data_IF_904440072008
#
_entry.id   IF_904440072008
#
_cell.length_a   1.000
_cell.length_b   1.000
_cell.length_c   1.000
_cell.angle_alpha   90.00
_cell.angle_beta   90.00
_cell.angle_gamma   90.00
#
_symmetry.space_group_name_H-M   'P 1'
#
loop_
_entity.id
_entity.type
_entity.pdbx_description
1 polymer ?
#
# COMPACT_ATOMS: atom_id res chain seq x y z
N UNK A 1 15.49 11.30 -16.03
CA UNK A 1 14.59 10.22 -16.01
C UNK A 1 13.65 10.10 -16.69
N UNK A 2 13.24 8.27 -17.12
CA UNK A 2 12.66 8.33 -17.99
C UNK A 2 10.76 8.87 -17.46
N UNK A 3 9.79 9.51 -18.40
CA UNK A 3 8.60 9.32 -17.43
C UNK A 3 8.20 8.06 -17.26
N UNK A 4 7.28 8.30 -15.80
CA UNK A 4 6.40 6.62 -15.29
C UNK A 4 5.46 6.42 -16.53
N UNK A 5 5.50 4.56 -16.98
CA UNK A 5 4.73 4.06 -18.23
C UNK A 5 4.11 3.26 -17.60
N UNK A 6 3.06 2.78 -17.73
CA UNK A 6 2.26 1.39 -17.43
C UNK A 6 3.25 -0.16 -17.45
N UNK A 7 4.03 0.02 -18.31
CA UNK A 7 5.02 -1.21 -18.84
C UNK A 7 6.10 -1.47 -17.54
N UNK A 8 6.60 -0.06 -16.81
CA UNK A 8 7.49 -0.38 -15.58
C UNK A 8 7.27 -1.30 -15.12
N UNK A 9 8.22 -2.16 -14.71
CA UNK A 9 8.11 -3.01 -13.69
C UNK A 9 8.52 -2.34 -12.08
N UNK A 10 8.07 -3.78 -11.35
CA UNK A 10 8.33 -2.91 -9.29
C UNK A 10 9.88 -2.41 -9.69
N UNK A 11 10.35 -3.03 -10.16
CA UNK A 11 12.00 -2.62 -9.89
C UNK A 11 12.34 -1.00 -10.64
N UNK A 12 11.63 -0.49 -11.48
CA UNK A 12 11.62 0.84 -12.39
C UNK A 12 10.88 1.43 -11.14
N UNK A 13 9.86 1.08 -11.12
CA UNK A 13 9.26 2.11 -9.74
C UNK A 13 10.01 2.09 -8.82
N UNK A 14 10.70 1.13 -7.85
CA UNK A 14 11.45 1.16 -6.74
C UNK A 14 12.76 2.24 -7.02
N UNK A 15 13.49 2.52 -8.23
CA UNK A 15 14.10 2.88 -8.70
C UNK A 15 13.73 4.64 -8.40
N UNK A 16 12.36 4.40 -9.39
CA UNK A 16 11.97 6.20 -9.44
C UNK A 16 11.41 6.80 -8.13
N UNK A 17 11.36 5.95 -6.94
CA UNK A 17 10.50 6.26 -5.75
C UNK A 17 11.92 6.80 -4.93
N UNK A 18 12.99 6.33 -4.94
CA UNK A 18 14.45 6.20 -4.17
C UNK A 18 14.84 7.32 -4.79
N UNK A 19 14.86 7.98 -6.20
CA UNK A 19 14.99 9.07 -6.41
C UNK A 19 14.25 10.15 -6.23
N UNK A 20 13.11 10.06 -6.04
CA UNK A 20 12.38 11.54 -5.69
C UNK A 20 12.34 11.80 -3.87
N UNK A 21 12.55 10.50 -3.59
CA UNK A 21 12.15 10.59 -1.89
C UNK A 21 12.94 11.70 -1.16
N UNK A 22 12.77 11.83 0.16
CA UNK A 22 13.56 13.27 0.63
C UNK A 22 13.34 12.67 2.57
N UNK A 23 14.70 12.90 2.89
CA UNK A 23 15.01 12.48 4.24
C UNK A 23 13.94 13.58 5.08
N UNK A 24 13.74 14.96 4.87
CA UNK A 24 13.21 16.11 5.30
C UNK A 24 11.43 15.62 5.25
N UNK A 25 10.98 15.07 4.36
CA UNK A 25 9.58 14.00 4.39
C UNK A 25 9.85 13.38 5.57
N UNK A 26 10.84 12.45 5.23
CA UNK A 26 10.83 10.88 6.10
C UNK A 26 10.46 11.72 7.61
N UNK A 27 11.72 12.66 7.63
CA UNK A 27 11.25 12.81 9.22
C UNK A 27 10.35 13.47 9.87
N UNK A 28 9.71 14.18 9.00
CA UNK A 28 8.48 14.58 8.57
C UNK A 28 7.13 13.70 9.14
N UNK A 29 7.22 12.75 8.93
CA UNK A 29 6.43 11.57 8.93
C UNK A 29 6.09 10.90 10.12
N UNK A 30 7.08 10.62 11.03
CA UNK A 30 7.22 10.18 12.66
C UNK A 30 5.97 11.66 13.31
N UNK A 31 5.74 12.60 13.07
CA UNK A 31 4.74 13.20 14.07
C UNK A 31 3.38 13.06 13.31
N UNK A 32 3.10 12.31 12.62
CA UNK A 32 1.84 11.76 12.45
C UNK A 32 1.89 10.20 12.33
N UNK A 33 2.97 9.35 13.20
CA UNK A 33 2.61 8.09 13.66
C UNK A 33 3.03 7.23 12.76
N UNK A 34 3.67 7.64 11.67
CA UNK A 34 4.29 6.61 10.50
C UNK A 34 5.10 5.92 10.90
N UNK A 35 5.40 5.08 10.46
CA UNK A 35 6.88 4.26 10.57
C UNK A 35 7.32 4.86 9.25
N UNK A 36 9.09 5.41 10.07
CA UNK A 36 9.66 5.90 8.75
C UNK A 36 10.79 4.74 8.67
N UNK A 37 11.35 3.84 9.11
CA UNK A 37 12.08 2.71 8.71
C UNK A 37 12.33 2.22 7.32
N UNK A 38 11.02 1.61 6.68
CA UNK A 38 10.85 1.65 5.43
C UNK A 38 10.08 3.03 4.32
N UNK A 39 10.27 3.92 4.89
CA UNK A 39 9.63 4.52 4.51
C UNK A 39 10.66 5.69 3.19
N UNK A 40 10.17 6.47 2.42
CA UNK A 40 11.47 7.00 1.41
C UNK A 40 10.92 8.52 1.15
N UNK A 41 9.76 9.07 2.32
CA UNK A 41 9.88 10.25 2.33
C UNK A 41 9.25 11.06 1.01
N UNK A 42 7.55 10.06 0.99
CA UNK A 42 6.76 10.31 -0.49
C UNK A 42 5.78 10.73 -0.37
N UNK A 43 5.04 12.09 -0.42
CA UNK A 43 3.36 12.09 0.45
C UNK A 43 2.56 11.72 -0.86
N UNK A 44 1.11 11.43 -0.81
CA UNK A 44 0.27 10.88 -1.61
C UNK A 44 0.07 11.92 -2.70
N UNK A 45 0.36 13.12 -2.59
CA UNK A 45 0.20 14.43 -3.63
C UNK A 45 1.44 13.48 -4.93
N UNK A 46 1.93 13.13 -4.63
CA UNK A 46 3.17 12.31 -5.75
C UNK A 46 3.15 10.70 -6.12
N UNK A 47 2.32 10.28 -5.16
CA UNK A 47 2.08 8.76 -5.36
C UNK A 47 0.60 8.53 -6.34
N UNK A 48 -0.18 9.68 -5.72
CA UNK A 48 -1.27 9.05 -6.46
C UNK A 48 -1.41 9.69 -8.07
N UNK A 49 -0.99 11.08 -8.58
CA UNK A 49 -0.50 10.73 -9.73
C UNK A 49 0.61 9.75 -10.68
N UNK A 50 1.66 9.52 -9.65
CA UNK A 50 2.72 8.13 -10.05
C UNK A 50 1.52 6.96 -10.44
N UNK A 51 0.74 6.91 -9.61
CA UNK A 51 -0.15 5.49 -9.81
C UNK A 51 -1.40 5.58 -10.41
N UNK A 52 -1.90 6.83 -11.33
CA UNK A 52 -2.75 6.68 -12.13
C UNK A 52 -2.30 6.93 -13.71
N UNK A 53 -0.70 7.09 -13.71
CA UNK A 53 0.22 7.12 -15.11
C UNK A 53 0.49 5.14 -14.88
N UNK A 54 0.92 4.89 -13.97
CA UNK A 54 0.96 3.21 -14.08
C UNK A 54 -0.03 2.61 -14.33
N UNK A 55 -0.97 2.37 -13.80
CA UNK A 55 -2.78 2.06 -14.29
C UNK A 55 -2.86 0.34 -13.24
N UNK A 56 -3.40 -0.14 -13.29
CA UNK A 56 -4.06 -1.29 -12.26
C UNK A 56 -2.89 -2.35 -12.99
N UNK A 57 -2.55 -2.74 -12.20
CA UNK A 57 -1.16 -4.58 -12.66
C UNK A 57 -1.65 -4.84 -11.31
N UNK A 58 -2.25 -6.46 -11.08
CA UNK A 58 -2.29 -7.56 -10.14
C UNK A 58 -0.42 -7.78 -9.76
N UNK A 59 -0.59 -8.27 -10.72
CA UNK A 59 1.04 -9.32 -10.57
C UNK A 59 2.07 -8.33 -10.16
N UNK A 60 2.46 -6.83 -11.24
CA UNK A 60 3.13 -5.94 -10.20
C UNK A 60 2.64 -5.33 -9.14
N UNK A 61 1.39 -4.87 -8.74
CA UNK A 61 0.87 -4.45 -7.47
C UNK A 61 1.80 -5.62 -5.95
N UNK A 62 1.62 -7.35 -6.42
CA UNK A 62 1.96 -8.11 -5.15
C UNK A 62 3.66 -7.80 -5.32
N UNK A 63 4.15 -7.61 -6.58
CA UNK A 63 6.01 -7.49 -6.47
C UNK A 63 5.96 -5.86 -5.83
N UNK A 64 5.47 -5.08 -5.50
CA UNK A 64 5.65 -3.73 -4.92
C UNK A 64 5.37 -3.62 -3.38
N UNK A 65 4.42 -4.93 -3.14
CA UNK A 65 3.96 -5.13 -1.62
C UNK A 65 5.02 -5.78 -1.13
N UNK A 66 5.48 -6.51 -1.92
CA UNK A 66 6.74 -7.94 -1.41
C UNK A 66 8.02 -6.95 -1.19
N UNK A 67 8.07 -5.92 -1.71
CA UNK A 67 9.46 -4.65 -1.29
C UNK A 67 9.57 -4.56 -0.09
N UNK A 68 8.73 -4.30 0.98
CA UNK A 68 8.57 -3.82 1.82
C UNK A 68 8.59 -2.69 2.04
N UNK A 69 8.97 -1.75 1.28
CA UNK A 69 8.96 -0.07 0.95
C UNK A 69 7.15 0.59 1.27
N UNK A 70 7.61 1.46 2.04
CA UNK A 70 6.00 1.83 2.58
C UNK A 70 5.13 2.46 1.06
N UNK A 71 6.29 3.34 0.52
CA UNK A 71 5.46 4.01 -0.82
C UNK A 71 5.45 2.93 -1.89
N UNK A 72 6.08 1.80 -1.53
CA UNK A 72 5.64 0.86 -3.24
C UNK A 72 4.59 -0.39 -2.68
N UNK A 73 3.96 0.09 -1.44
CA UNK A 73 3.41 -0.61 -0.66
C UNK A 73 1.52 0.25 -0.61
N UNK A 74 1.61 1.29 -0.54
CA UNK A 74 0.98 2.28 -1.35
C UNK A 74 0.78 1.58 -2.87
N UNK A 75 1.41 2.23 -3.64
CA UNK A 75 1.42 2.17 -4.64
C UNK A 75 0.80 0.40 -5.49
N UNK A 76 1.25 -0.54 -4.32
CA UNK A 76 0.63 -1.84 -4.77
C UNK A 76 -1.30 -1.57 -4.48
N UNK A 77 -1.49 -1.04 -3.58
CA UNK A 77 -3.09 -0.32 -3.36
C UNK A 77 -3.25 0.33 -4.60
N UNK A 78 -2.80 1.31 -4.72
CA UNK A 78 -3.24 1.87 -5.90
C UNK A 78 -3.90 1.33 -6.83
N UNK A 79 -2.78 0.52 -7.19
CA UNK A 79 -2.82 -0.43 -8.65
C UNK A 79 -3.22 -1.93 -8.83
N UNK A 80 -3.71 -2.13 -7.36
CA UNK A 80 -4.28 -3.89 -7.17
C UNK A 80 -5.40 -3.56 -8.14
N UNK A 81 -5.68 -4.75 -8.36
CA UNK A 81 -6.98 -5.54 -8.85
C UNK A 81 -8.18 -6.02 -8.34
N UNK A 82 -9.16 -5.98 -7.85
CA UNK A 82 -9.59 -6.01 -6.32
C UNK A 82 -10.53 -7.57 -6.73
N UNK A 83 -10.65 -7.77 -8.32
CA UNK A 83 -11.26 -8.96 -8.93
C UNK A 83 -10.01 -9.73 -8.76
N UNK A 84 -8.92 -9.97 -8.23
CA UNK A 84 -8.05 -10.71 -9.25
C UNK A 84 -7.43 -10.97 -7.23
N UNK A 85 -8.04 -9.86 -6.20
CA UNK A 85 -7.51 -10.18 -4.82
C UNK A 85 -8.40 -11.38 -4.19
N UNK A 86 -7.77 -12.70 -3.66
CA UNK A 86 -8.33 -13.38 -2.84
C UNK A 86 -8.24 -13.28 -1.58
N UNK A 87 -8.99 -13.74 -0.27
CA UNK A 87 -9.33 -13.17 0.82
C UNK A 87 -7.50 -13.75 1.77
N UNK A 88 -7.03 -14.71 0.87
CA UNK A 88 -5.90 -15.18 1.95
C UNK A 88 -4.32 -13.64 1.57
N UNK A 89 -5.26 -13.50 0.40
CA UNK A 89 -4.27 -11.77 -0.24
C UNK A 89 -4.54 -11.07 0.99
N UNK A 90 -5.91 -11.05 1.38
CA UNK A 90 -6.09 -9.89 2.48
C UNK A 90 -5.40 -9.94 3.61
N UNK A 91 -5.53 -11.24 4.03
CA UNK A 91 -5.14 -11.84 5.36
C UNK A 91 -3.50 -11.77 5.17
N UNK A 92 -2.65 -12.19 4.46
CA UNK A 92 -1.40 -11.81 4.46
C UNK A 92 -0.57 -10.57 4.67
N UNK A 93 -1.60 -9.41 3.52
CA UNK A 93 -1.16 -7.72 3.30
C UNK A 93 -1.36 -7.42 5.00
N UNK A 94 -3.01 -7.79 5.91
CA UNK A 94 -3.45 -7.47 6.81
C UNK A 94 -2.03 -7.57 8.12
N UNK A 95 -1.55 -8.90 7.91
CA UNK A 95 -0.23 -9.41 8.94
C UNK A 95 0.59 -8.28 8.74
N UNK A 96 0.71 -7.77 7.68
CA UNK A 96 2.32 -7.01 7.63
C UNK A 96 2.09 -5.78 7.53
N UNK A 97 0.69 -4.87 8.08
CA UNK A 97 0.67 -3.50 8.50
C UNK A 97 1.20 -3.02 9.49
N UNK A 98 1.56 -2.10 9.72
CA UNK A 98 2.83 -1.74 10.28
C UNK A 98 2.51 -0.01 10.90
N UNK A 99 1.87 0.48 10.16
CA UNK A 99 1.20 1.94 10.07
C UNK A 99 -0.43 2.14 9.79
N UNK A 100 -0.86 3.05 10.37
CA UNK A 100 -1.75 2.98 9.96
C UNK A 100 -2.49 3.63 8.79
N UNK A 101 -1.85 4.37 7.89
CA UNK A 101 -2.13 4.65 6.51
C UNK A 101 -2.16 3.86 5.20
N UNK A 102 -1.27 2.94 5.72
CA UNK A 102 -1.03 1.47 4.92
C UNK A 102 -2.52 0.72 5.08
N UNK A 103 -3.04 0.53 6.45
CA UNK A 103 -4.27 0.36 6.60
C UNK A 103 -5.06 1.09 5.90
N UNK A 104 -5.66 2.36 5.92
CA UNK A 104 -6.72 3.38 5.41
C UNK A 104 -6.51 3.34 3.75
N UNK A 105 -5.08 3.27 3.30
CA UNK A 105 -5.36 2.92 1.50
C UNK A 105 -4.89 1.75 1.07
N UNK A 106 -4.97 0.35 1.53
CA UNK A 106 -5.44 -0.68 1.44
C UNK A 106 -6.96 -0.90 1.55
N UNK A 107 -7.37 -0.48 2.31
CA UNK A 107 -8.84 -0.42 2.94
C UNK A 107 -9.71 -0.44 1.58
N UNK A 108 -9.06 0.56 0.80
CA UNK A 108 -10.04 0.94 -0.45
C UNK A 108 -10.05 -0.37 -1.59
N UNK A 109 -9.06 -0.92 -1.35
CA UNK A 109 -9.06 -2.46 -2.26
C UNK A 109 -9.63 -3.36 -1.77
N UNK A 110 -9.94 -3.39 -0.74
CA UNK A 110 -10.49 -4.62 0.10
C UNK A 110 -12.01 -4.73 -0.06
N UNK A 111 -12.42 -3.58 0.41
CA UNK A 111 -13.77 -3.29 -0.17
C UNK A 111 -14.10 -3.69 -1.42
N UNK A 112 -13.91 -3.52 -2.11
CA UNK A 112 -13.84 -3.49 -3.59
C UNK A 112 -14.20 -5.14 -3.76
N UNK A 113 -13.64 -6.17 -3.02
CA UNK A 113 -13.73 -7.80 -3.15
C UNK A 113 -15.16 -8.21 -2.73
N UNK A 114 -15.33 -9.47 -3.29
CA UNK A 114 -16.83 -9.84 -3.06
C UNK A 114 -16.53 -10.22 -1.52
N UNK A 115 -16.36 -10.32 -0.67
CA UNK A 115 -16.00 -10.84 0.49
C UNK A 115 -15.60 -10.08 1.68
N UNK A 116 -15.24 -8.92 1.60
CA UNK A 116 -14.99 -8.09 2.35
C UNK A 116 -15.57 -8.19 3.57
N UNK A 117 -16.61 -8.03 3.66
CA UNK A 117 -18.04 -8.32 4.74
C UNK A 117 -17.34 -9.50 5.47
N UNK A 118 -16.86 -10.47 5.29
CA UNK A 118 -16.52 -11.84 5.94
C UNK A 118 -15.03 -11.31 6.40
N UNK A 119 -14.62 -10.31 6.25
CA UNK A 119 -13.09 -10.22 6.80
C UNK A 119 -13.38 -8.95 7.95
N UNK A 120 -14.31 -8.55 7.99
CA UNK A 120 -14.46 -7.48 9.31
C UNK A 120 -14.71 -8.18 10.71
N UNK A 121 -15.89 -9.29 11.06
CA UNK A 121 -15.72 -10.00 12.05
C UNK A 121 -14.38 -10.77 12.06
N UNK A 122 -13.61 -11.21 11.64
CA UNK A 122 -12.10 -11.50 11.68
C UNK A 122 -11.37 -11.21 11.97
N UNK A 123 -11.16 -9.67 11.44
CA UNK A 123 -10.36 -8.80 11.37
C UNK A 123 -10.62 -7.62 13.34
N UNK A 124 -11.54 -7.93 13.20
CA UNK A 124 -12.17 -6.86 14.64
C UNK A 124 -11.72 -7.62 15.74
N UNK A 125 -11.73 -9.46 15.84
CA UNK A 125 -11.64 -10.06 16.76
C UNK A 125 -10.08 -10.17 17.30
N UNK A 126 -9.44 -9.84 16.48
CA UNK A 126 -7.68 -9.90 16.67
C UNK A 126 -7.61 -8.42 16.95
N UNK A 127 -6.18 -9.14 18.05
CA UNK A 127 -5.47 -8.46 18.73
C UNK A 127 -4.56 -7.44 18.46
N UNK A 128 -4.06 -8.02 17.17
CA UNK A 128 -2.97 -7.30 16.93
C UNK A 128 -3.44 -5.79 15.96
N UNK A 129 -2.77 -4.32 17.20
CA UNK A 129 -3.79 -3.16 16.69
C UNK A 129 -3.67 -3.26 15.09
N UNK A 130 -3.39 -3.30 14.54
CA UNK A 130 -4.04 -2.80 12.38
C UNK A 130 -4.22 -3.64 11.92
N UNK A 131 -4.35 -4.98 12.34
CA UNK A 131 -5.22 -6.14 11.83
C UNK A 131 -6.32 -5.73 12.34
N UNK A 132 -6.78 -5.50 13.89
CA UNK A 132 -8.22 -5.12 14.02
C UNK A 132 -8.53 -4.10 13.62
N UNK A 133 -7.43 -2.94 13.16
CA UNK A 133 -8.23 -1.65 12.56
C UNK A 133 -8.40 -1.53 10.90
N UNK A 134 -8.24 -3.02 10.59
CA UNK A 134 -8.97 -3.07 8.89
C UNK A 134 -10.04 -3.06 9.50
N UNK A 135 -11.02 -3.98 10.58
CA UNK A 135 -11.89 -3.58 10.07
C UNK A 135 -12.85 -3.35 10.33
N UNK A 136 -12.22 -1.77 11.44
CA UNK A 136 -13.24 -0.39 11.52
C UNK A 136 -12.81 0.65 10.43
N UNK A 137 -12.16 0.26 9.61
CA UNK A 137 -11.35 1.47 8.51
C UNK A 137 -12.36 0.83 7.01
N UNK A 138 -12.66 -0.57 7.25
CA UNK A 138 -13.98 -0.82 5.93
C UNK A 138 -15.09 -0.24 6.09
#
# INVERSE_FOLDING_TARGET
>A
MALPDPRWGADDIVAHLRSIGTEQNRAGMARFGIKTESALGIGNADLRPLARKLKKNHERSLLLWDTGIREARLLAAFTGEPQKVDIALCRRWAADFDSWEIVDTVVDLFIETPFWRDLIEEFAADEREFVRRTAFAM
#
